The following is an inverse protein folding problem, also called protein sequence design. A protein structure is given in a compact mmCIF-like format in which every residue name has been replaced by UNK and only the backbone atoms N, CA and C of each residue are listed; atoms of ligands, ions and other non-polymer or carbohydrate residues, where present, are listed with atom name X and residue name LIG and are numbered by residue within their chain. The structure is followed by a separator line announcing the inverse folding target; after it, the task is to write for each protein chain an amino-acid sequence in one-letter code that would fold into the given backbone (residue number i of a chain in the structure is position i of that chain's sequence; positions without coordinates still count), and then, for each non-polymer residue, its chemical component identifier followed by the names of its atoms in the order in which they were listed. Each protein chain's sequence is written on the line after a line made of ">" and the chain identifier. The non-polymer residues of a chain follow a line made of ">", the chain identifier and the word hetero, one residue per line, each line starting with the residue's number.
data_IF_527181078390
#
_entry.id   IF_527181078390
#
_cell.length_a   1.000
_cell.length_b   1.000
_cell.length_c   1.000
_cell.angle_alpha   90.00
_cell.angle_beta   90.00
_cell.angle_gamma   90.00
#
_symmetry.space_group_name_H-M   'P 1'
#
loop_
_entity.id
_entity.type
_entity.pdbx_description
1 polymer ?
#
# COMPACT_ATOMS: atom_id res chain seq x y z
N UNK A 1 -56.97 -10.55 3.75
CA UNK A 1 -55.66 -10.95 3.31
C UNK A 1 -54.99 -9.44 3.67
N UNK A 2 -54.58 -9.30 4.35
CA UNK A 2 -53.61 -7.76 4.06
C UNK A 2 -52.36 -7.89 4.19
N UNK A 3 -51.56 -7.96 2.84
CA UNK A 3 -50.40 -8.21 2.54
C UNK A 3 -49.69 -6.13 3.36
N UNK A 4 -49.54 -5.93 4.65
CA UNK A 4 -48.26 -5.10 5.05
C UNK A 4 -47.50 -4.64 4.04
N UNK A 5 -47.38 -3.72 3.27
CA UNK A 5 -46.22 -3.38 2.52
C UNK A 5 -45.20 -2.87 3.79
N UNK A 6 -44.02 -4.12 3.79
CA UNK A 6 -43.17 -3.90 5.12
C UNK A 6 -42.43 -3.17 4.12
N UNK A 7 -42.13 -2.11 5.28
CA UNK A 7 -40.92 -0.41 4.39
C UNK A 7 -39.86 -1.27 4.53
N UNK A 8 -39.33 -1.20 3.23
CA UNK A 8 -37.58 -2.01 2.65
C UNK A 8 -36.63 -1.52 3.76
N UNK A 9 -36.85 0.33 4.57
CA UNK A 9 -35.96 0.48 6.01
C UNK A 9 -36.02 -0.38 6.68
N UNK A 10 -37.12 -1.03 6.97
CA UNK A 10 -37.33 -1.73 8.57
C UNK A 10 -36.80 -3.09 8.43
N UNK A 11 -36.50 -3.61 7.02
CA UNK A 11 -36.02 -5.24 7.18
C UNK A 11 -33.98 -5.43 7.47
N UNK A 12 -34.43 -6.59 8.13
CA UNK A 12 -32.88 -6.89 8.64
C UNK A 12 -31.44 -6.57 7.46
N UNK A 13 -32.07 -7.13 5.96
CA UNK A 13 -31.47 -7.32 5.28
C UNK A 13 -30.88 -5.70 4.84
N UNK A 14 -31.87 -4.83 4.87
CA UNK A 14 -31.66 -3.09 4.89
C UNK A 14 -31.06 -3.02 5.81
N UNK A 15 -31.11 -3.06 7.28
CA UNK A 15 -30.29 -2.26 8.33
C UNK A 15 -28.69 -2.84 8.42
N UNK A 16 -28.45 -4.23 7.60
CA UNK A 16 -27.07 -4.95 7.55
C UNK A 16 -26.55 -4.29 5.86
N UNK A 17 -26.56 -3.44 5.82
CA UNK A 17 -26.06 -2.79 4.24
C UNK A 17 -24.65 -2.53 4.42
N UNK A 18 -23.57 -2.91 4.20
CA UNK A 18 -22.04 -3.11 4.53
C UNK A 18 -21.98 -1.30 3.73
N UNK A 19 -22.49 -0.60 2.94
CA UNK A 19 -22.03 0.70 2.59
C UNK A 19 -22.82 1.86 2.94
N UNK A 20 -23.73 1.30 3.97
CA UNK A 20 -24.19 2.66 4.77
C UNK A 20 -23.59 3.28 5.80
N UNK A 21 -23.23 4.96 5.94
CA UNK A 21 -22.18 5.96 6.59
C UNK A 21 -22.92 5.38 8.21
N UNK A 22 -24.78 5.03 8.83
CA UNK A 22 -24.93 4.95 9.72
C UNK A 22 -24.45 3.94 10.23
N UNK A 23 -23.81 2.63 9.77
CA UNK A 23 -23.16 1.19 10.05
C UNK A 23 -21.65 1.42 10.37
N UNK A 24 -21.13 2.90 10.16
CA UNK A 24 -19.58 3.26 10.08
C UNK A 24 -19.80 3.59 11.17
N UNK A 25 -18.56 2.91 12.02
CA UNK A 25 -18.34 3.98 13.42
C UNK A 25 -16.97 4.40 13.62
N UNK A 26 -17.10 5.46 13.98
CA UNK A 26 -15.64 6.54 14.05
C UNK A 26 -14.95 6.37 15.40
N UNK A 27 -13.85 6.03 15.19
CA UNK A 27 -12.74 6.12 16.24
C UNK A 27 -12.16 7.24 16.39
N UNK A 28 -12.83 8.28 17.66
CA UNK A 28 -11.91 9.13 18.01
C UNK A 28 -10.45 9.03 17.86
N UNK A 29 -9.96 8.35 18.49
CA UNK A 29 -8.55 8.13 19.23
C UNK A 29 -7.78 7.78 18.04
N UNK A 30 -8.07 7.37 17.14
CA UNK A 30 -6.99 7.10 15.84
C UNK A 30 -7.47 7.63 14.54
N UNK A 31 -8.31 8.33 14.58
CA UNK A 31 -9.09 8.81 13.08
C UNK A 31 -9.42 7.61 12.31
N UNK A 32 -10.31 6.77 12.74
CA UNK A 32 -9.78 5.51 11.82
C UNK A 32 -11.86 5.34 11.63
N UNK A 33 -11.86 5.36 10.55
CA UNK A 33 -13.49 4.50 10.57
C UNK A 33 -13.84 3.35 10.20
N UNK A 34 -14.32 2.54 11.15
CA UNK A 34 -14.73 1.22 10.96
C UNK A 34 -15.81 0.44 10.44
N UNK A 35 -15.81 0.33 9.12
CA UNK A 35 -17.75 -0.55 8.32
C UNK A 35 -17.98 -1.56 9.20
N UNK A 36 -19.29 -1.55 8.69
CA UNK A 36 -20.42 -3.13 9.14
C UNK A 36 -19.25 -4.42 9.61
N UNK A 37 -18.22 -4.32 8.53
CA UNK A 37 -17.53 -5.97 8.52
C UNK A 37 -16.24 -5.83 9.30
N UNK A 38 -16.22 -4.42 10.54
CA UNK A 38 -15.07 -4.32 11.23
C UNK A 38 -13.29 -4.52 10.49
N UNK A 39 -13.77 -4.17 9.30
CA UNK A 39 -12.54 -3.54 8.54
C UNK A 39 -12.37 -1.91 8.92
N UNK A 40 -11.41 -1.57 9.28
CA UNK A 40 -10.52 -0.31 9.49
C UNK A 40 -10.63 0.44 8.00
N UNK A 41 -10.83 1.45 7.89
CA UNK A 41 -10.74 2.48 6.86
C UNK A 41 -9.58 3.65 7.25
N UNK A 42 -8.06 3.49 6.76
CA UNK A 42 -7.31 4.50 7.01
C UNK A 42 -7.54 5.51 5.84
N UNK A 43 -7.25 6.50 5.71
CA UNK A 43 -6.99 7.37 4.78
C UNK A 43 -5.92 7.23 3.98
N UNK A 44 -6.03 7.13 2.68
CA UNK A 44 -5.23 6.93 1.56
C UNK A 44 -4.11 7.50 1.44
N UNK A 45 -4.47 9.13 1.90
CA UNK A 45 -3.63 10.02 1.37
C UNK A 45 -2.28 9.81 2.03
N UNK A 46 -2.67 9.71 4.01
CA UNK A 46 -1.54 9.27 4.37
C UNK A 46 -0.59 8.20 4.33
N UNK A 47 -1.21 7.02 3.56
CA UNK A 47 -0.07 5.79 3.15
C UNK A 47 0.50 6.14 1.73
N UNK A 48 -0.01 7.50 1.05
CA UNK A 48 0.35 7.59 -0.09
C UNK A 48 2.00 8.55 0.29
N UNK A 49 1.46 9.34 1.26
CA UNK A 49 2.44 10.27 2.02
C UNK A 49 3.58 9.60 2.24
N UNK A 50 3.59 8.72 2.60
CA UNK A 50 4.76 7.56 3.31
C UNK A 50 5.15 7.04 1.92
N UNK A 51 4.59 6.37 1.27
CA UNK A 51 5.23 5.65 -0.05
C UNK A 51 6.08 6.65 -0.98
N UNK A 52 5.85 8.00 -0.86
CA UNK A 52 6.08 9.50 -2.14
C UNK A 52 8.03 8.87 -1.49
N UNK A 53 8.26 8.86 0.25
CA UNK A 53 9.16 9.03 0.56
C UNK A 53 10.01 7.79 0.47
N UNK A 54 9.29 6.82 0.94
CA UNK A 54 10.01 5.44 0.87
C UNK A 54 10.52 4.81 -0.09
N UNK A 55 9.25 4.40 -0.50
CA UNK A 55 9.06 3.22 -1.70
C UNK A 55 9.37 3.93 -3.16
N UNK A 56 8.80 4.67 -3.74
CA UNK A 56 8.58 5.76 -4.98
C UNK A 56 10.57 6.01 -5.45
N UNK A 57 10.88 6.59 -4.49
CA UNK A 57 12.21 6.61 -4.77
C UNK A 57 13.02 5.35 -5.30
N UNK A 58 12.58 4.32 -4.70
CA UNK A 58 13.70 3.33 -4.73
C UNK A 58 13.47 2.60 -6.44
N UNK A 59 11.85 3.00 -6.44
CA UNK A 59 11.39 2.24 -7.46
C UNK A 59 11.88 3.11 -8.46
N UNK A 60 12.15 4.49 -8.95
CA UNK A 60 12.59 5.12 -9.46
C UNK A 60 13.51 5.35 -9.86
N UNK A 61 14.79 5.36 -8.92
CA UNK A 61 16.42 5.02 -9.25
C UNK A 61 16.05 3.49 -9.73
N UNK A 62 15.42 2.82 -9.73
CA UNK A 62 15.55 0.87 -10.55
C UNK A 62 15.08 1.75 -11.83
N UNK A 63 13.87 2.02 -12.43
CA UNK A 63 13.47 2.33 -13.58
C UNK A 63 13.89 3.01 -14.19
N UNK A 64 14.16 4.47 -14.10
CA UNK A 64 15.15 5.66 -14.78
C UNK A 64 16.55 5.83 -14.64
N UNK A 65 17.06 5.50 -13.44
CA UNK A 65 18.35 5.29 -13.36
C UNK A 65 19.33 4.14 -13.70
N UNK A 66 18.57 3.22 -13.46
CA UNK A 66 19.18 2.46 -14.05
C UNK A 66 18.33 1.32 -14.95
N UNK A 67 17.50 2.14 -15.69
CA UNK A 67 17.31 1.79 -17.12
C UNK A 67 16.25 0.19 -17.14
N UNK A 68 15.98 0.07 -15.66
CA UNK A 68 15.25 -1.58 -15.80
C UNK A 68 13.51 -1.49 -16.22
N UNK A 69 13.53 -1.12 -17.74
CA UNK A 69 11.95 -1.49 -18.08
C UNK A 69 11.22 -2.11 -18.42
N UNK A 70 11.54 -3.19 -18.35
CA UNK A 70 10.68 -4.69 -18.92
C UNK A 70 11.31 -5.60 -18.05
N UNK A 71 11.03 -6.91 -17.77
CA UNK A 71 10.97 -8.11 -17.26
C UNK A 71 11.27 -8.47 -18.69
N UNK A 72 12.76 -9.55 -18.38
CA UNK A 72 13.19 -10.37 -19.61
C UNK A 72 11.99 -11.80 -20.04
N UNK A 73 11.92 -12.08 -18.54
CA UNK A 73 11.09 -13.70 -18.71
C UNK A 73 9.42 -13.42 -18.75
N UNK A 74 9.10 -14.40 -18.89
CA UNK A 74 7.35 -14.75 -18.80
C UNK A 74 6.76 -15.47 -17.77
N UNK A 75 6.39 -14.96 -16.66
CA UNK A 75 5.74 -16.07 -15.60
C UNK A 75 5.97 -15.43 -14.25
N UNK A 76 4.95 -15.55 -13.48
CA UNK A 76 5.17 -14.46 -12.42
C UNK A 76 6.06 -14.83 -11.87
N UNK A 77 6.31 -16.13 -11.41
CA UNK A 77 7.35 -17.25 -10.53
C UNK A 77 8.63 -16.38 -11.07
N UNK A 78 8.63 -16.73 -12.46
CA UNK A 78 10.28 -16.51 -12.89
C UNK A 78 10.44 -14.44 -13.00
N UNK A 79 9.28 -13.69 -13.07
CA UNK A 79 9.63 -12.28 -12.74
C UNK A 79 9.88 -12.46 -11.51
N UNK A 80 9.70 -12.94 -10.34
CA UNK A 80 9.94 -12.61 -9.15
C UNK A 80 11.25 -12.97 -8.52
N UNK A 81 11.63 -13.95 -9.37
CA UNK A 81 12.86 -14.14 -9.09
C UNK A 81 14.12 -13.13 -9.82
N UNK A 82 13.32 -12.85 -10.90
CA UNK A 82 14.62 -11.68 -11.42
C UNK A 82 14.51 -10.25 -10.61
N UNK A 83 13.05 -9.82 -10.19
CA UNK A 83 12.91 -8.31 -9.62
C UNK A 83 13.76 -8.82 -7.88
N UNK A 84 13.82 -9.79 -7.48
CA UNK A 84 14.90 -10.20 -6.31
C UNK A 84 16.01 -9.55 -6.85
N UNK A 85 16.39 -10.19 -7.56
CA UNK A 85 18.08 -10.29 -8.28
C UNK A 85 18.44 -8.46 -8.40
N UNK A 86 17.63 -7.81 -8.80
CA UNK A 86 17.27 -6.64 -9.07
C UNK A 86 17.41 -5.64 -7.99
N UNK A 87 16.60 -6.09 -6.84
CA UNK A 87 16.62 -5.71 -5.50
C UNK A 87 18.04 -5.98 -5.17
N UNK A 88 18.42 -6.84 -4.97
CA UNK A 88 19.83 -7.10 -4.25
C UNK A 88 20.93 -6.60 -4.76
N UNK A 89 21.09 -6.52 -6.30
CA UNK A 89 22.04 -5.34 -6.86
C UNK A 89 22.03 -3.91 -6.21
N UNK A 90 20.32 -3.76 -6.09
CA UNK A 90 20.28 -2.27 -5.68
C UNK A 90 20.53 -1.80 -4.43
N UNK A 91 20.61 -2.60 -3.19
CA UNK A 91 21.12 -2.90 -1.88
C UNK A 91 22.44 -2.93 -2.06
N UNK A 92 23.07 -3.28 -2.62
CA UNK A 92 24.29 -3.94 -2.63
C UNK A 92 25.31 -2.65 -3.25
N UNK A 93 24.67 -1.83 -4.15
CA UNK A 93 25.33 -0.44 -4.93
C UNK A 93 25.03 0.74 -3.44
N UNK A 94 23.64 0.45 -3.31
CA UNK A 94 23.90 1.62 -2.25
C UNK A 94 24.66 1.48 -0.30
N UNK A 95 24.80 0.38 -0.25
CA UNK A 95 25.91 0.11 0.51
C UNK A 95 27.02 0.63 0.32
N UNK A 96 27.53 0.22 -0.98
CA UNK A 96 29.21 0.57 -1.19
C UNK A 96 29.29 1.81 -1.24
N UNK A 97 27.80 2.95 -1.60
CA UNK A 97 27.69 4.64 -1.64
C UNK A 97 28.23 4.85 0.16
N UNK A 98 27.52 4.05 0.79
CA UNK A 98 27.66 4.25 2.24
C UNK A 98 29.10 4.53 2.97
N UNK A 99 29.83 2.63 2.63
CA UNK A 99 31.07 3.17 2.69
C UNK A 99 32.00 3.69 2.18
N UNK A 100 32.01 4.05 1.04
CA UNK A 100 33.09 5.06 0.26
C UNK A 100 32.30 6.55 1.21
N UNK A 101 31.39 7.15 1.58
CA UNK A 101 31.47 7.83 2.53
C UNK A 101 31.94 8.27 3.43
N UNK A 102 31.90 6.71 4.20
CA UNK A 102 32.29 6.58 5.87
C UNK A 102 34.37 6.78 5.48
N UNK A 103 34.63 6.06 4.38
CA UNK A 103 35.70 6.04 4.13
C UNK A 103 36.29 7.56 4.17
N UNK A 104 35.73 7.90 3.14
CA UNK A 104 35.95 9.63 3.01
C UNK A 104 36.00 10.94 4.14
N UNK A 105 35.31 10.37 5.45
CA UNK A 105 34.89 10.79 6.06
C UNK A 105 35.99 10.65 7.46
N UNK A 106 36.44 9.29 7.09
CA UNK A 106 37.29 9.45 7.71
C UNK A 106 38.96 9.33 7.53
N UNK A 107 39.06 9.65 6.74
CA UNK A 107 40.18 10.89 6.10
C UNK A 107 40.22 11.96 5.92
N UNK A 108 39.67 12.94 6.54
CA UNK A 108 39.51 14.43 6.72
C UNK A 108 39.57 14.45 8.39
#
# INVERSE_FOLDING_TARGET
>A
MSIEAVDKEQTEAWKEQVGRVENMTYDEELDEWICANQKRLTFQYEKYKQRKIDVEPVFDQIKYNRGFDRFSLRGLSKNTTDWGLICIAHNLKKWEGHTQKKLKKCKE
#
